data_IF_335948121846
#
_entry.id   IF_335948121846
#
_cell.length_a   1.000
_cell.length_b   1.000
_cell.length_c   1.000
_cell.angle_alpha   90.00
_cell.angle_beta   90.00
_cell.angle_gamma   90.00
#
_symmetry.space_group_name_H-M   'P 1'
#
loop_
_entity.id
_entity.type
_entity.pdbx_description
1 polymer ?
#
# COMPACT_ATOMS: atom_id res chain seq x y z
N UNK A 1 -4.49 18.06 23.36
CA UNK A 1 -2.73 18.18 22.61
C UNK A 1 -2.40 16.68 22.13
N UNK A 2 -2.99 15.54 23.30
CA UNK A 2 -2.60 14.18 22.95
C UNK A 2 -3.32 13.70 21.66
N UNK A 3 -4.72 13.91 21.60
CA UNK A 3 -5.23 13.40 20.27
C UNK A 3 -4.72 13.68 18.61
N UNK A 4 -4.39 15.14 19.05
CA UNK A 4 -3.70 15.47 17.59
C UNK A 4 -2.32 14.89 17.02
N UNK A 5 -1.33 14.69 18.55
CA UNK A 5 -0.17 13.80 18.43
C UNK A 5 -0.37 12.27 17.76
N UNK A 6 -1.74 12.07 18.32
CA UNK A 6 -1.83 10.57 17.81
C UNK A 6 -1.88 10.20 16.34
N UNK A 7 -2.81 11.14 15.76
CA UNK A 7 -3.06 11.46 14.61
C UNK A 7 -1.84 11.77 13.82
N UNK A 8 -0.99 12.49 14.45
CA UNK A 8 0.01 12.50 13.09
C UNK A 8 0.88 11.50 12.94
N UNK A 9 1.24 10.46 14.50
CA UNK A 9 1.73 9.02 14.23
C UNK A 9 1.04 8.23 13.64
N UNK A 10 -0.27 8.12 13.97
CA UNK A 10 -0.98 7.48 12.39
C UNK A 10 -0.68 7.66 11.24
N UNK A 11 -0.57 8.57 10.79
CA UNK A 11 -0.49 9.21 9.12
C UNK A 11 1.14 8.80 8.75
N UNK A 12 2.17 9.42 9.78
CA UNK A 12 2.99 8.94 9.90
C UNK A 12 3.60 6.96 9.48
N UNK A 13 2.76 6.23 10.44
CA UNK A 13 2.77 4.93 10.29
C UNK A 13 2.27 4.25 8.38
N UNK A 14 0.81 4.99 8.76
CA UNK A 14 0.44 4.80 7.10
C UNK A 14 1.06 4.98 6.37
N UNK A 15 2.12 6.41 6.05
CA UNK A 15 2.93 6.85 4.89
C UNK A 15 4.05 5.55 4.89
N UNK A 16 4.99 5.21 6.23
CA UNK A 16 5.74 4.48 6.17
C UNK A 16 5.48 2.79 5.38
N UNK A 17 4.17 2.47 5.68
CA UNK A 17 3.81 0.97 5.26
C UNK A 17 3.44 1.33 4.09
N UNK A 18 2.60 2.12 3.77
CA UNK A 18 2.34 3.01 1.91
C UNK A 18 4.08 2.72 1.28
N UNK A 19 5.00 3.25 1.61
CA UNK A 19 6.18 3.23 0.86
C UNK A 19 6.96 1.89 0.61
N UNK A 20 6.56 1.31 2.02
CA UNK A 20 7.70 0.06 1.88
C UNK A 20 6.60 -1.13 1.21
N UNK A 21 5.19 -1.35 0.61
CA UNK A 21 4.64 -1.77 -0.13
C UNK A 21 4.28 -1.15 -1.99
N UNK A 22 4.74 0.34 -1.95
CA UNK A 22 5.38 0.78 -3.40
C UNK A 22 6.84 -0.32 -3.80
N UNK A 23 7.56 0.01 -2.69
CA UNK A 23 8.61 -0.95 -2.61
C UNK A 23 8.45 -1.93 -3.44
N UNK A 24 7.85 -3.19 -2.57
CA UNK A 24 7.43 -4.40 -2.75
C UNK A 24 7.01 -4.43 -3.71
N UNK A 25 6.07 -3.79 -4.73
CA UNK A 25 4.96 -3.74 -6.31
C UNK A 25 7.07 -3.80 -7.25
N UNK A 26 7.41 -2.50 -6.77
CA UNK A 26 8.68 -2.41 -7.50
C UNK A 26 9.31 -3.51 -7.81
N UNK A 27 9.90 -4.15 -6.72
CA UNK A 27 11.10 -5.24 -6.67
C UNK A 27 10.10 -6.44 -7.60
N UNK A 28 9.26 -6.91 -7.03
CA UNK A 28 8.12 -7.80 -8.05
C UNK A 28 7.63 -7.78 -9.06
N UNK A 29 7.42 -6.21 -9.80
CA UNK A 29 7.76 -5.94 -11.20
C UNK A 29 8.91 -5.80 -12.05
N UNK A 30 9.98 -5.66 -10.83
CA UNK A 30 11.41 -5.71 -11.82
C UNK A 30 11.61 -7.45 -11.78
N UNK A 31 11.42 -7.98 -11.23
CA UNK A 31 11.42 -9.62 -11.11
C UNK A 31 10.79 -10.68 -12.28
N UNK A 32 9.58 -9.74 -12.27
CA UNK A 32 8.65 -10.58 -13.49
C UNK A 32 9.29 -10.28 -14.68
N UNK A 33 10.10 -9.47 -14.91
CA UNK A 33 10.92 -8.64 -16.52
C UNK A 33 12.12 -10.16 -16.54
N UNK A 34 12.33 -10.29 -15.89
CA UNK A 34 14.05 -11.49 -15.71
C UNK A 34 13.80 -12.04 -16.62
N UNK A 35 14.27 -12.53 -17.35
CA UNK A 35 14.62 -13.72 -18.40
C UNK A 35 14.71 -15.17 -18.14
N UNK A 36 15.44 -15.02 -16.87
CA UNK A 36 15.93 -16.14 -16.05
C UNK A 36 14.53 -17.18 -15.53
N UNK A 37 13.44 -16.24 -15.35
CA UNK A 37 12.22 -16.94 -14.83
C UNK A 37 11.42 -17.26 -15.40
N UNK A 38 10.86 -19.01 -15.52
CA UNK A 38 9.84 -19.69 -16.10
C UNK A 38 8.69 -18.25 -16.46
N UNK A 39 7.77 -18.52 -17.30
CA UNK A 39 6.93 -17.74 -17.94
C UNK A 39 5.63 -17.83 -16.39
N UNK A 40 5.42 -19.02 -16.14
CA UNK A 40 4.41 -18.80 -14.86
C UNK A 40 4.78 -18.47 -13.43
N UNK A 41 5.99 -18.44 -13.64
CA UNK A 41 6.31 -17.85 -11.72
C UNK A 41 6.19 -16.18 -12.28
N UNK A 42 6.92 -16.01 -13.29
CA UNK A 42 6.57 -13.57 -13.72
C UNK A 42 5.27 -13.89 -13.49
N UNK A 43 4.15 -14.46 -13.64
CA UNK A 43 2.56 -14.38 -13.52
C UNK A 43 2.06 -14.26 -12.08
N UNK A 44 3.17 -15.14 -11.46
CA UNK A 44 2.83 -15.27 -9.81
C UNK A 44 3.22 -14.27 -9.06
N UNK A 45 4.44 -13.70 -9.68
CA UNK A 45 4.79 -12.31 -9.40
C UNK A 45 4.55 -10.89 -9.38
N UNK A 46 3.76 -10.93 -10.58
CA UNK A 46 2.94 -9.62 -10.83
C UNK A 46 1.28 -9.71 -10.42
N UNK A 47 1.15 -11.21 -9.88
CA UNK A 47 -0.36 -11.38 -9.50
C UNK A 47 -0.10 -11.03 -7.75
N UNK A 48 0.84 -11.23 -7.24
CA UNK A 48 1.50 -10.65 -5.77
C UNK A 48 1.88 -9.29 -5.90
N UNK A 49 2.09 -8.75 -6.69
CA UNK A 49 2.06 -7.42 -6.95
C UNK A 49 0.96 -6.19 -6.87
N UNK A 50 -0.13 -7.04 -7.29
CA UNK A 50 -1.20 -6.67 -7.96
C UNK A 50 -1.99 -7.07 -6.22
N UNK A 51 -1.92 -7.71 -5.62
CA UNK A 51 -2.43 -8.11 -4.17
C UNK A 51 -2.06 -7.14 -3.14
N UNK A 52 -0.72 -6.78 -3.55
CA UNK A 52 0.36 -5.88 -2.37
C UNK A 52 -0.14 -4.78 -2.49
N UNK A 53 -0.12 -4.09 -3.96
CA UNK A 53 -1.31 -2.80 -4.30
C UNK A 53 -2.21 -2.64 -3.88
N UNK A 54 -2.76 -3.68 -3.84
CA UNK A 54 -4.40 -3.62 -3.13
C UNK A 54 -4.20 -2.89 -1.69
N UNK A 55 -3.60 -3.50 -0.64
CA UNK A 55 -3.83 -2.81 0.60
C UNK A 55 -3.41 -1.07 0.43
N UNK A 56 -2.62 -0.64 -0.10
CA UNK A 56 -2.14 0.62 0.30
C UNK A 56 -3.90 1.58 -0.80
N UNK A 57 -4.89 0.74 -1.33
CA UNK A 57 -5.13 1.46 -2.15
C UNK A 57 -7.23 1.25 -1.29
N UNK A 58 -7.22 0.62 -0.49
CA UNK A 58 -8.39 0.34 0.58
C UNK A 58 -7.76 1.17 1.66
N UNK A 59 -6.80 1.40 2.21
CA UNK A 59 -6.47 2.54 3.18
C UNK A 59 -6.68 4.30 2.66
N UNK A 60 -6.59 4.37 1.81
CA UNK A 60 -6.99 5.52 1.36
C UNK A 60 -8.69 6.17 1.50
N UNK A 61 -9.71 4.62 0.89
CA UNK A 61 -10.73 4.74 1.19
C UNK A 61 -11.20 4.95 2.28
N UNK A 62 -10.63 4.42 3.54
CA UNK A 62 -10.45 4.39 4.65
C UNK A 62 -10.68 5.72 5.78
N UNK A 63 -9.81 6.24 5.09
CA UNK A 63 -9.01 7.42 5.70
C UNK A 63 -10.22 8.94 4.95
N UNK A 64 -10.25 8.56 3.55
CA UNK A 64 -11.52 9.66 2.76
C UNK A 64 -12.39 9.30 3.77
N UNK A 65 -12.98 8.51 4.02
CA UNK A 65 -14.17 7.93 4.73
C UNK A 65 -14.71 8.78 5.92
N UNK A 66 -13.55 8.34 6.70
CA UNK A 66 -13.39 8.73 8.04
C UNK A 66 -12.93 10.19 8.68
N UNK A 67 -12.44 10.83 6.97
CA UNK A 67 -12.97 12.12 7.50
C UNK A 67 -13.74 12.75 6.70
N UNK A 68 -14.70 12.28 5.67
CA UNK A 68 -15.77 12.59 5.65
C UNK A 68 -17.16 12.78 6.60
N UNK A 69 -16.84 11.56 7.98
CA UNK A 69 -17.59 11.16 8.32
C UNK A 69 -17.35 11.86 9.96
N UNK A 70 -15.62 12.82 9.71
CA UNK A 70 -15.73 13.45 10.81
C UNK A 70 -16.10 14.94 10.85
N UNK A 71 -16.70 15.54 9.60
CA UNK A 71 -16.80 16.71 9.24
C UNK A 71 -18.52 16.59 9.28
N UNK A 72 -19.46 15.63 9.89
CA UNK A 72 -20.74 15.68 9.77
C UNK A 72 -20.95 15.41 11.00
N UNK A 73 -20.28 15.39 12.05
CA UNK A 73 -20.59 15.48 13.70
C UNK A 73 -19.73 16.28 14.30
#
# INVERSE_FOLDING_TARGET
MAEYEIWKFLHICMFVFWLGTDMGVMICSKKSTDTTLSIPARFQLLEIALVIELLPRVMWVWLCLWVSISQNL
#
